data_IF_153727685156
#
_entry.id   IF_153727685156
#
_cell.length_a   1.000
_cell.length_b   1.000
_cell.length_c   1.000
_cell.angle_alpha   90.00
_cell.angle_beta   90.00
_cell.angle_gamma   90.00
#
_symmetry.space_group_name_H-M   'P 1'
#
loop_
_entity.id
_entity.type
_entity.pdbx_description
1 polymer ?
#
# COMPACT_ATOMS: atom_id res chain seq x y z
N UNK A 1 5.51 -23.27 24.22
CA UNK A 1 4.80 -21.59 22.60
C UNK A 1 3.95 -21.50 23.66
N UNK A 2 4.66 -20.00 23.93
CA UNK A 2 3.52 -19.04 24.25
C UNK A 2 4.14 -17.61 23.63
N UNK A 3 4.69 -17.52 22.61
CA UNK A 3 4.71 -16.64 21.77
C UNK A 3 4.38 -15.62 21.49
N UNK A 4 3.56 -14.60 22.56
CA UNK A 4 2.95 -14.16 22.88
C UNK A 4 3.57 -12.75 21.91
N UNK A 5 3.44 -12.39 20.89
CA UNK A 5 4.30 -11.58 20.19
C UNK A 5 3.53 -10.37 20.38
N UNK A 6 3.53 -9.23 21.22
CA UNK A 6 3.23 -8.02 21.40
C UNK A 6 2.92 -7.28 19.80
N UNK A 7 1.82 -7.50 19.17
CA UNK A 7 1.54 -6.81 18.36
C UNK A 7 0.91 -5.50 17.93
N UNK A 8 0.88 -5.18 19.22
CA UNK A 8 0.49 -3.91 19.87
C UNK A 8 2.07 -2.92 19.60
N UNK A 9 3.25 -3.37 20.11
CA UNK A 9 4.51 -2.93 19.95
C UNK A 9 4.93 -3.16 18.97
N UNK A 10 4.77 -3.97 17.50
CA UNK A 10 5.03 -4.42 16.51
C UNK A 10 4.57 -3.17 15.66
N UNK A 11 2.84 -2.43 15.82
CA UNK A 11 2.38 -1.84 15.46
C UNK A 11 2.88 -0.41 15.60
N UNK A 12 2.72 -0.12 16.99
CA UNK A 12 3.66 1.26 17.15
C UNK A 12 5.30 1.39 16.72
N UNK A 13 6.03 0.48 16.48
CA UNK A 13 7.17 0.72 16.10
C UNK A 13 6.76 0.93 14.47
N UNK A 14 6.16 0.20 13.96
CA UNK A 14 5.76 0.51 12.31
C UNK A 14 5.06 1.39 12.26
N UNK A 15 4.46 2.01 12.97
CA UNK A 15 3.64 3.50 13.06
C UNK A 15 4.64 4.59 13.69
N UNK A 16 5.76 4.56 14.13
CA UNK A 16 7.07 5.33 14.22
C UNK A 16 7.33 5.30 13.37
N UNK A 17 8.04 4.52 12.57
CA UNK A 17 9.13 4.82 11.42
C UNK A 17 8.94 4.37 10.29
N UNK A 18 7.54 3.57 9.99
CA UNK A 18 6.65 3.61 8.61
C UNK A 18 8.22 2.95 7.91
N UNK A 19 8.96 1.78 8.24
CA UNK A 19 9.49 1.51 7.28
C UNK A 19 8.86 0.39 6.62
N UNK A 20 9.40 0.46 4.96
CA UNK A 20 8.13 -0.09 4.04
C UNK A 20 9.09 -1.33 4.15
N UNK A 21 10.15 -1.19 4.27
CA UNK A 21 10.90 -2.79 4.27
C UNK A 21 10.13 -3.73 5.14
N UNK A 22 10.24 -3.16 6.44
CA UNK A 22 10.02 -3.77 7.20
C UNK A 22 8.28 -4.33 7.21
N UNK A 23 7.68 -3.07 6.93
CA UNK A 23 6.19 -3.52 6.32
C UNK A 23 6.32 -5.33 5.08
N UNK A 24 6.99 -4.98 4.33
CA UNK A 24 7.06 -5.65 3.24
C UNK A 24 7.08 -7.37 3.74
N UNK A 25 8.11 -7.19 4.78
CA UNK A 25 8.56 -8.62 5.17
C UNK A 25 7.31 -8.67 6.10
N UNK A 26 6.91 -8.13 6.74
CA UNK A 26 5.25 -8.67 7.47
C UNK A 26 4.44 -9.17 6.84
N UNK A 27 4.00 -8.28 5.80
CA UNK A 27 3.37 -8.93 4.59
C UNK A 27 3.49 -10.45 3.95
N UNK A 28 4.46 -10.32 3.83
CA UNK A 28 5.31 -11.53 2.86
C UNK A 28 5.28 -12.69 4.02
N UNK A 29 5.42 -12.32 4.93
CA UNK A 29 5.78 -13.42 6.44
C UNK A 29 3.59 -14.36 6.64
N UNK A 30 3.01 -13.32 6.31
CA UNK A 30 1.43 -13.09 6.09
C UNK A 30 1.30 -14.62 5.10
N UNK A 31 1.15 -13.70 4.25
CA UNK A 31 1.19 -14.44 2.81
C UNK A 31 1.48 -15.74 2.85
N UNK A 32 3.00 -16.05 3.36
CA UNK A 32 3.51 -17.38 3.05
C UNK A 32 2.82 -18.39 4.07
N UNK A 33 2.57 -17.68 5.60
CA UNK A 33 1.71 -18.30 6.34
C UNK A 33 0.24 -19.02 6.26
N UNK A 34 -0.10 -18.18 5.84
CA UNK A 34 -1.83 -18.07 5.63
C UNK A 34 -1.51 -19.37 3.87
N UNK A 35 -0.08 -19.53 3.46
CA UNK A 35 -0.14 -20.70 1.86
C UNK A 35 -0.98 -19.97 0.84
N UNK A 36 -1.52 -18.38 0.80
CA UNK A 36 -2.12 -17.87 -0.40
C UNK A 36 -1.02 -18.21 -1.51
N UNK A 37 -1.66 -18.40 -3.05
CA UNK A 37 -1.61 -18.63 -4.11
C UNK A 37 -1.69 -17.25 -4.82
N UNK A 38 -1.17 -17.23 -5.82
CA UNK A 38 -0.75 -15.88 -6.99
C UNK A 38 -2.26 -14.92 -7.06
N UNK A 39 -3.27 -15.63 -7.51
CA UNK A 39 -4.01 -15.16 -7.60
C UNK A 39 -5.16 -14.59 -6.76
N UNK A 40 -4.92 -15.70 -5.37
CA UNK A 40 -5.32 -14.83 -4.25
C UNK A 40 -4.76 -13.47 -3.63
N UNK A 41 -3.52 -13.08 -3.78
CA UNK A 41 -2.28 -12.50 -3.46
C UNK A 41 -3.19 -11.63 -4.25
N UNK A 42 -3.05 -11.55 -5.73
CA UNK A 42 -3.82 -10.31 -6.45
C UNK A 42 -4.99 -9.78 -6.04
N UNK A 43 -5.83 -10.65 -5.81
CA UNK A 43 -6.93 -10.21 -5.31
C UNK A 43 -6.81 -9.45 -4.08
N UNK A 44 -5.72 -9.86 -2.74
CA UNK A 44 -6.14 -8.75 -1.27
C UNK A 44 -5.04 -7.62 -2.44
N UNK A 45 -4.13 -7.58 -2.90
CA UNK A 45 -3.42 -6.68 -3.71
C UNK A 45 -4.43 -5.65 -3.88
N UNK A 46 -5.48 -5.79 -5.18
CA UNK A 46 -6.36 -4.96 -5.43
C UNK A 46 -7.50 -4.71 -4.31
N UNK A 47 -7.85 -5.58 -3.59
CA UNK A 47 -9.06 -5.09 -2.26
C UNK A 47 -8.24 -3.91 -1.38
N UNK A 48 -7.25 -3.91 -0.78
CA UNK A 48 -6.15 -2.84 -0.14
C UNK A 48 -6.10 -1.78 -1.10
N UNK A 49 -6.27 -1.75 -2.87
CA UNK A 49 -5.69 -0.62 -3.42
C UNK A 49 -7.22 -0.20 -3.28
N UNK A 50 -8.43 -0.53 -3.57
CA UNK A 50 -9.59 -0.14 -4.34
C UNK A 50 -10.23 0.63 -2.87
N UNK A 51 -9.95 0.04 -1.16
CA UNK A 51 -10.29 -0.01 -0.19
C UNK A 51 -9.71 1.97 0.45
N UNK A 52 -8.29 1.93 -0.58
CA UNK A 52 -7.47 2.64 0.08
C UNK A 52 -7.83 4.33 -0.38
N UNK A 53 -8.29 3.52 -2.20
CA UNK A 53 -8.80 4.65 -3.43
C UNK A 53 -10.10 5.12 -2.90
N UNK A 54 -10.87 4.35 -2.71
CA UNK A 54 -12.42 4.66 -2.07
C UNK A 54 -12.90 5.30 -0.53
N UNK A 55 -11.64 5.30 -0.16
CA UNK A 55 -11.73 6.17 1.67
C UNK A 55 -12.72 7.33 1.32
N UNK A 56 -13.54 7.62 2.11
CA UNK A 56 -14.15 8.95 2.00
C UNK A 56 -13.09 10.37 1.33
N UNK A 57 -12.16 10.25 2.18
CA UNK A 57 -10.81 11.47 2.72
C UNK A 57 -10.55 11.36 1.31
N UNK A 58 -9.82 10.10 0.84
CA UNK A 58 -9.55 10.17 -0.27
C UNK A 58 -9.98 10.43 -1.77
N UNK A 59 -11.36 10.04 -1.59
CA UNK A 59 -11.50 9.86 -2.75
C UNK A 59 -12.53 11.53 -3.15
N UNK A 60 -12.82 11.92 -2.39
CA UNK A 60 -12.98 13.27 -1.71
C UNK A 60 -11.96 14.00 -2.73
N UNK A 61 -10.72 14.02 -1.77
CA UNK A 61 -9.46 14.67 -2.39
C UNK A 61 -9.28 14.92 -3.88
N UNK A 62 -9.58 13.23 -4.44
CA UNK A 62 -9.17 13.14 -6.01
C UNK A 62 -10.27 13.65 -6.39
N UNK A 63 -11.53 13.98 -6.51
CA UNK A 63 -12.67 13.75 -7.27
C UNK A 63 -12.13 15.78 -6.61
N UNK A 64 -11.29 16.18 -5.66
CA UNK A 64 -11.28 18.32 -5.63
C UNK A 64 -10.33 18.43 -6.52
N UNK A 65 -8.93 17.87 -6.40
CA UNK A 65 -7.90 17.97 -7.15
C UNK A 65 -7.45 17.46 -8.79
N UNK A 66 -8.78 16.33 -8.94
CA UNK A 66 -8.12 15.99 -10.29
C UNK A 66 -9.60 15.46 -11.23
N UNK A 67 -10.72 15.95 -10.57
CA UNK A 67 -11.74 15.48 -10.98
C UNK A 67 -12.60 14.46 -11.46
N UNK A 68 -11.62 13.30 -10.82
CA UNK A 68 -12.06 11.81 -11.37
C UNK A 68 -12.86 11.52 -9.85
N UNK A 69 -14.39 10.74 -9.81
CA UNK A 69 -14.64 10.01 -9.23
C UNK A 69 -14.22 8.21 -9.07
N UNK A 70 -13.56 8.30 -8.49
CA UNK A 70 -13.29 6.97 -8.03
C UNK A 70 -14.09 6.15 -7.57
N UNK A 71 -15.49 6.16 -7.02
CA UNK A 71 -16.46 5.46 -6.18
C UNK A 71 -17.31 4.58 -7.63
N UNK A 72 -17.01 4.93 -9.06
CA UNK A 72 -17.46 4.27 -9.63
C UNK A 72 -16.22 3.30 -10.96
N UNK A 73 -15.36 3.67 -10.34
CA UNK A 73 -14.10 3.02 -11.23
C UNK A 73 -14.36 1.46 -11.23
N UNK A 74 -14.05 0.72 -12.59
CA UNK A 74 -14.11 -0.26 -12.63
C UNK A 74 -12.63 -0.77 -12.05
N UNK A 75 -12.27 -2.52 -12.12
CA UNK A 75 -11.11 -2.67 -11.58
C UNK A 75 -10.03 -2.47 -12.55
N UNK A 76 -10.44 -2.30 -14.16
CA UNK A 76 -9.01 -1.71 -14.54
C UNK A 76 -8.85 0.06 -14.15
N UNK A 77 -9.96 0.98 -13.76
CA UNK A 77 -9.55 2.30 -13.08
C UNK A 77 -9.18 1.85 -11.74
N UNK A 78 -9.25 1.82 -10.89
CA UNK A 78 -8.44 1.14 -10.00
C UNK A 78 -7.32 0.73 -10.38
N UNK A 79 -6.88 -0.31 -11.02
CA UNK A 79 -5.51 0.09 -11.28
C UNK A 79 -4.19 1.20 -12.02
N UNK A 80 -5.26 1.39 -13.20
CA UNK A 80 -4.13 3.35 -13.00
C UNK A 80 -4.40 3.90 -11.85
N UNK A 81 -5.26 3.95 -11.17
CA UNK A 81 -5.16 5.07 -10.12
C UNK A 81 -3.56 4.15 -9.43
N UNK A 82 -3.69 2.98 -8.97
CA UNK A 82 -3.01 2.34 -8.32
C UNK A 82 -1.63 2.55 -8.99
N UNK A 83 -1.09 2.44 -10.44
CA UNK A 83 -0.03 2.27 -10.79
C UNK A 83 0.54 4.00 -11.03
N UNK A 84 -0.48 5.19 -11.78
CA UNK A 84 -0.16 6.33 -11.46
C UNK A 84 0.46 6.93 -9.96
N UNK A 85 -0.13 6.35 -8.71
CA UNK A 85 0.37 6.30 -7.16
C UNK A 85 2.01 5.87 -6.82
N UNK A 86 2.00 4.44 -7.35
CA UNK A 86 2.95 4.02 -7.67
C UNK A 86 4.45 4.86 -8.40
N UNK A 87 4.29 4.77 -9.24
CA UNK A 87 5.00 5.75 -10.25
C UNK A 87 5.23 7.43 -9.41
N UNK A 88 4.30 7.66 -8.98
CA UNK A 88 5.02 9.21 -8.09
C UNK A 88 5.57 8.47 -6.59
N UNK A 89 5.40 7.17 -6.05
CA UNK A 89 6.14 6.29 -5.07
C UNK A 89 7.16 6.79 -5.61
N UNK A 90 7.81 5.89 -6.44
CA UNK A 90 8.88 5.56 -7.09
C UNK A 90 9.80 6.99 -7.43
N UNK A 91 9.11 7.91 -8.13
CA UNK A 91 10.15 9.21 -8.66
C UNK A 91 10.50 9.78 -7.18
N UNK A 92 10.04 9.48 -6.41
CA UNK A 92 9.96 11.03 -5.23
C UNK A 92 11.50 9.90 -4.11
N UNK A 93 11.00 8.26 -3.98
CA UNK A 93 12.42 7.05 -3.49
C UNK A 93 13.62 8.15 -4.44
N UNK A 94 13.59 7.50 -6.11
CA UNK A 94 14.59 7.87 -6.52
C UNK A 94 15.18 9.49 -6.33
N UNK A 95 14.49 10.01 -6.04
CA UNK A 95 14.91 11.42 -5.84
C UNK A 95 15.64 11.74 -4.51
N UNK A 96 15.02 11.38 -3.61
CA UNK A 96 15.65 11.29 -1.88
C UNK A 96 17.02 10.40 -2.15
N UNK A 97 17.06 9.16 -2.56
CA UNK A 97 18.10 8.30 -2.78
C UNK A 97 19.68 8.56 -3.74
N UNK A 98 19.00 9.41 -4.57
CA UNK A 98 20.24 9.71 -5.83
C UNK A 98 21.26 11.34 -5.26
N UNK A 99 20.65 11.62 -4.52
CA UNK A 99 21.69 12.72 -3.69
C UNK A 99 22.88 12.08 -3.13
N UNK A 100 23.69 11.09 -3.65
CA UNK A 100 24.62 10.57 -3.56
C UNK A 100 25.39 10.25 -5.13
N UNK A 101 26.72 11.43 -5.33
CA UNK A 101 27.32 11.40 -6.16
C UNK A 101 27.56 12.67 -6.99
N UNK A 102 27.71 14.17 -7.13
CA UNK A 102 28.40 14.02 -8.29
C UNK A 102 29.63 15.08 -7.22
#
# INVERSE_FOLDING_TARGET
>A
MNDNYDYIKLIEKIRAEKDMDELATLFMNIISLAGLKMDEVAALNYFIAEQTIKADHNARLIKEKLGLDVNNLSIEGIFKVQEALVNIYVDKYSKENNHGNI
#
